data_IF_575103072509
#
_entry.id   IF_575103072509
#
_cell.length_a   1.000
_cell.length_b   1.000
_cell.length_c   1.000
_cell.angle_alpha   90.00
_cell.angle_beta   90.00
_cell.angle_gamma   90.00
#
_symmetry.space_group_name_H-M   'P 1'
#
loop_
_entity.id
_entity.type
_entity.pdbx_description
1 polymer ?
#
# COMPACT_ATOMS: atom_id res chain seq x y z
N UNK A 1 -5.66 -63.64 40.45
CA UNK A 1 -5.73 -62.82 39.11
C UNK A 1 -5.65 -61.65 38.54
N UNK A 2 -5.21 -60.53 39.40
CA UNK A 2 -5.91 -59.25 39.38
C UNK A 2 -5.01 -58.38 38.39
N UNK A 3 -5.62 -57.83 37.64
CA UNK A 3 -4.79 -57.29 36.13
C UNK A 3 -5.01 -55.71 36.54
N UNK A 4 -3.48 -55.07 36.41
CA UNK A 4 -3.51 -54.02 37.08
C UNK A 4 -3.29 -52.98 35.88
N UNK A 5 -3.95 -51.90 36.58
CA UNK A 5 -4.91 -50.90 36.09
C UNK A 5 -3.71 -50.00 35.27
N UNK A 6 -3.69 -49.76 33.92
CA UNK A 6 -2.76 -48.89 33.74
C UNK A 6 -3.38 -47.31 33.63
N UNK A 7 -2.60 -46.87 33.98
CA UNK A 7 -2.32 -45.53 34.40
C UNK A 7 -1.84 -44.82 32.62
N UNK A 8 -3.27 -43.86 32.81
CA UNK A 8 -3.13 -42.79 31.67
C UNK A 8 -2.96 -41.90 32.02
N UNK A 9 -1.05 -41.70 31.73
CA UNK A 9 -0.56 -40.26 31.82
C UNK A 9 -0.98 -39.74 30.61
N UNK A 10 -2.02 -38.63 30.94
CA UNK A 10 -2.65 -37.58 29.76
C UNK A 10 -0.83 -36.96 29.69
N UNK A 11 -0.27 -36.68 28.86
CA UNK A 11 0.85 -35.65 28.48
C UNK A 11 -0.49 -34.74 27.80
N UNK A 12 -0.24 -33.66 28.72
CA UNK A 12 -0.66 -32.81 28.53
C UNK A 12 -0.66 -32.03 26.75
N UNK A 13 -1.76 -31.85 26.09
CA UNK A 13 -2.23 -31.71 24.86
C UNK A 13 -1.39 -29.98 24.75
N UNK A 14 -0.01 -30.52 24.32
CA UNK A 14 1.13 -29.52 22.78
C UNK A 14 -0.20 -28.52 22.40
N UNK A 15 0.03 -27.63 22.68
CA UNK A 15 -0.67 -26.51 21.94
C UNK A 15 -0.52 -26.51 20.56
N UNK A 16 -1.53 -26.81 19.49
CA UNK A 16 -1.71 -26.69 18.30
C UNK A 16 -2.19 -25.74 17.60
N UNK A 17 -1.36 -25.40 16.73
CA UNK A 17 -1.20 -24.04 15.91
C UNK A 17 -2.49 -24.64 14.47
N UNK A 18 -3.69 -23.71 14.99
CA UNK A 18 -4.62 -23.95 14.16
C UNK A 18 -4.69 -23.23 12.49
N UNK A 19 -2.96 -23.44 12.22
CA UNK A 19 -3.44 -22.90 11.01
C UNK A 19 -2.24 -24.45 10.33
N UNK A 20 -1.57 -24.91 10.78
CA UNK A 20 -0.53 -25.81 10.01
C UNK A 20 -0.80 -27.49 10.96
N UNK A 21 -1.84 -27.02 12.00
CA UNK A 21 -2.14 -28.45 12.45
C UNK A 21 -0.66 -29.31 13.08
N UNK A 22 0.38 -28.13 13.72
CA UNK A 22 1.47 -29.14 14.05
C UNK A 22 1.61 -28.34 15.69
N UNK A 23 2.88 -28.55 16.02
CA UNK A 23 3.45 -28.17 17.39
C UNK A 23 3.41 -26.43 17.11
N UNK A 24 2.98 -25.88 18.45
CA UNK A 24 3.02 -24.08 17.94
C UNK A 24 4.98 -24.14 18.17
N UNK A 25 5.42 -23.47 17.09
CA UNK A 25 6.90 -22.98 16.83
C UNK A 25 6.35 -21.66 16.94
N UNK A 26 7.12 -20.95 18.38
CA UNK A 26 7.60 -19.28 18.41
C UNK A 26 6.51 -18.89 18.06
N UNK A 27 5.18 -19.57 19.35
CA UNK A 27 3.98 -19.13 20.05
C UNK A 27 3.64 -18.29 19.81
N UNK A 28 2.80 -17.29 19.11
CA UNK A 28 2.03 -15.68 19.44
C UNK A 28 0.82 -16.20 19.43
N UNK A 29 0.27 -15.09 20.15
CA UNK A 29 -1.14 -14.98 20.85
C UNK A 29 -2.04 -13.46 20.45
N UNK A 30 -3.09 -13.90 20.31
CA UNK A 30 -4.13 -12.62 19.87
C UNK A 30 -5.10 -12.31 20.92
N UNK A 31 -5.38 -11.13 20.78
CA UNK A 31 -6.37 -10.32 21.99
C UNK A 31 -7.26 -11.23 22.41
N UNK A 32 -8.09 -12.32 20.97
CA UNK A 32 -9.34 -13.38 21.06
C UNK A 32 -8.15 -14.65 21.90
N UNK A 33 -7.47 -14.80 22.71
CA UNK A 33 -6.80 -15.67 22.73
C UNK A 33 -6.20 -17.04 22.04
N UNK A 34 -6.73 -16.60 20.60
CA UNK A 34 -6.10 -18.10 19.49
C UNK A 34 -4.26 -17.75 19.93
N UNK A 35 -3.91 -19.06 19.37
CA UNK A 35 -2.18 -19.23 19.33
C UNK A 35 -2.05 -19.46 17.92
N UNK A 36 -1.04 -19.35 17.79
CA UNK A 36 -0.36 -19.63 16.22
C UNK A 36 0.91 -19.89 16.19
N UNK A 37 1.75 -20.67 15.27
CA UNK A 37 3.22 -20.60 14.47
C UNK A 37 3.20 -18.87 14.36
N UNK A 38 4.16 -18.25 14.88
CA UNK A 38 4.95 -17.01 13.69
C UNK A 38 4.79 -16.44 12.60
N UNK A 39 5.16 -17.38 12.40
CA UNK A 39 5.55 -17.54 10.46
C UNK A 39 4.19 -18.08 9.83
N UNK A 40 3.00 -18.82 10.45
CA UNK A 40 2.03 -19.39 9.64
C UNK A 40 0.91 -17.74 10.19
N UNK A 41 1.26 -17.41 11.34
CA UNK A 41 -0.36 -16.24 11.04
C UNK A 41 0.64 -15.17 10.66
N UNK A 42 2.17 -14.84 10.29
CA UNK A 42 2.41 -13.76 9.32
C UNK A 42 2.05 -13.88 8.36
N UNK A 43 2.15 -14.99 7.64
CA UNK A 43 1.58 -15.48 6.30
C UNK A 43 -0.32 -15.45 5.97
N UNK A 44 -0.62 -15.98 7.13
CA UNK A 44 -1.87 -15.49 6.69
C UNK A 44 -1.96 -13.80 6.64
N UNK A 45 -1.79 -13.06 7.93
CA UNK A 45 -2.20 -11.78 7.66
C UNK A 45 -1.34 -10.95 6.39
N UNK A 46 -0.65 -11.76 5.49
CA UNK A 46 0.73 -10.94 4.63
C UNK A 46 -0.20 -11.28 3.67
N UNK A 47 -1.01 -12.60 3.44
CA UNK A 47 -1.69 -13.11 2.34
C UNK A 47 -3.06 -11.72 1.56
N UNK A 48 -2.96 -10.30 2.07
CA UNK A 48 -3.75 -9.74 1.35
C UNK A 48 -3.79 -8.24 2.03
N UNK A 49 -3.64 -7.26 1.33
CA UNK A 49 -3.66 -6.05 1.21
C UNK A 49 -4.65 -5.32 2.74
N UNK A 50 -4.27 -4.58 3.65
CA UNK A 50 -2.34 -4.71 4.05
C UNK A 50 -2.22 -5.52 4.50
N UNK A 51 -0.72 -5.82 4.10
CA UNK A 51 -0.23 -7.04 4.43
C UNK A 51 -0.09 -7.70 6.24
N UNK A 52 -0.33 -6.12 7.34
CA UNK A 52 -0.39 -6.43 8.46
C UNK A 52 -1.42 -6.43 9.12
N UNK A 53 -2.65 -6.47 8.48
CA UNK A 53 -3.95 -6.44 9.20
C UNK A 53 -4.78 -7.44 8.83
N UNK A 54 -5.89 -8.13 9.26
CA UNK A 54 -6.76 -9.19 8.69
C UNK A 54 -7.64 -9.73 9.74
N UNK A 55 -8.07 -10.88 9.88
CA UNK A 55 -8.76 -11.56 10.54
C UNK A 55 -8.52 -12.69 11.32
N UNK A 56 -8.45 -13.15 12.66
CA UNK A 56 -8.17 -14.15 13.39
C UNK A 56 -8.51 -15.19 12.56
N UNK A 57 -8.12 -16.23 12.13
CA UNK A 57 -8.46 -17.28 11.00
C UNK A 57 -9.43 -18.38 12.30
N UNK A 58 -9.61 -17.87 13.30
CA UNK A 58 -10.78 -18.92 14.23
C UNK A 58 -11.84 -18.29 14.46
N UNK A 59 -12.16 -17.10 14.45
CA UNK A 59 -13.60 -16.54 15.22
C UNK A 59 -13.54 -15.18 14.48
N UNK A 60 -12.74 -15.01 13.52
CA UNK A 60 -12.89 -13.72 11.97
C UNK A 60 -12.69 -12.47 12.77
N UNK A 61 -12.45 -12.49 13.91
CA UNK A 61 -12.41 -10.80 14.69
C UNK A 61 -10.80 -9.62 14.24
N UNK A 62 -11.27 -8.75 13.55
CA UNK A 62 -9.86 -8.18 13.20
C UNK A 62 -9.10 -8.52 14.17
N UNK A 63 -7.55 -8.27 13.78
CA UNK A 63 -6.44 -8.88 13.50
C UNK A 63 -5.28 -7.90 12.90
N UNK A 64 -4.44 -7.23 13.84
CA UNK A 64 -3.26 -6.97 13.16
C UNK A 64 -1.91 -7.44 13.80
N UNK A 65 -0.77 -7.29 13.16
CA UNK A 65 0.18 -7.58 13.40
C UNK A 65 0.74 -6.96 15.10
N UNK A 66 0.36 -5.83 15.39
CA UNK A 66 0.27 -5.05 16.54
C UNK A 66 -0.48 -5.33 17.33
N UNK A 67 -1.47 -6.27 17.44
CA UNK A 67 -2.09 -7.11 18.32
C UNK A 67 -1.18 -8.18 18.89
N UNK A 68 -0.44 -9.03 18.37
CA UNK A 68 -0.21 -10.39 18.38
C UNK A 68 0.97 -10.18 19.41
N UNK A 69 1.04 -10.95 20.40
CA UNK A 69 2.34 -11.26 21.08
C UNK A 69 2.94 -12.44 21.46
N UNK A 70 4.29 -12.51 21.65
CA UNK A 70 4.92 -13.46 22.00
C UNK A 70 4.33 -14.35 23.47
N UNK A 71 4.70 -15.40 22.75
CA UNK A 71 3.79 -16.15 24.20
C UNK A 71 4.53 -16.46 25.38
N UNK A 72 5.86 -16.57 25.07
CA UNK A 72 7.18 -16.91 25.89
C UNK A 72 7.33 -15.34 27.18
N UNK A 73 7.59 -14.16 25.99
CA UNK A 73 8.39 -13.10 26.74
C UNK A 73 6.89 -11.90 26.98
N UNK A 74 5.35 -12.42 26.37
CA UNK A 74 4.38 -11.54 26.68
C UNK A 74 4.53 -9.93 25.60
N UNK A 75 5.57 -10.35 25.55
CA UNK A 75 5.95 -8.68 24.34
C UNK A 75 5.38 -8.46 23.34
N UNK A 76 4.89 -7.14 22.73
CA UNK A 76 4.37 -7.24 21.58
C UNK A 76 5.76 -7.71 19.99
N UNK A 77 4.56 -8.37 19.33
CA UNK A 77 5.38 -8.92 18.08
C UNK A 77 6.11 -7.62 17.54
N UNK A 78 5.16 -6.55 17.26
CA UNK A 78 5.74 -5.49 16.17
C UNK A 78 4.71 -4.21 17.17
N UNK A 79 5.44 -2.93 16.84
CA UNK A 79 5.33 -1.81 17.01
C UNK A 79 4.90 -0.94 16.28
N UNK A 80 3.79 0.05 16.14
CA UNK A 80 3.64 0.95 15.54
C UNK A 80 4.76 1.98 15.30
N UNK A 81 5.20 2.21 13.82
CA UNK A 81 5.75 3.49 13.56
C UNK A 81 5.57 4.86 14.40
N UNK A 82 4.11 5.45 13.82
CA UNK A 82 3.61 6.16 14.32
C UNK A 82 2.53 5.90 15.16
N UNK A 83 2.59 6.60 16.56
CA UNK A 83 1.40 6.29 17.62
C UNK A 83 0.59 7.52 18.35
N UNK A 84 0.42 8.26 17.58
CA UNK A 84 -0.21 9.67 17.57
C UNK A 84 -0.89 10.06 16.08
N UNK A 85 -1.84 10.71 16.34
CA UNK A 85 -2.18 11.25 14.83
C UNK A 85 -1.68 12.63 14.71
N UNK A 86 -1.27 13.42 15.55
CA UNK A 86 -0.75 14.56 15.59
C UNK A 86 1.04 14.51 14.69
N UNK A 87 1.26 15.64 14.19
CA UNK A 87 1.93 15.32 13.12
C UNK A 87 2.23 15.04 11.85
N UNK A 88 0.81 14.10 11.34
CA UNK A 88 0.85 13.26 10.37
C UNK A 88 -0.18 14.38 9.56
N UNK A 89 0.25 13.31 7.84
CA UNK A 89 -0.44 14.27 6.98
C UNK A 89 -1.23 13.32 6.19
N UNK A 90 -2.09 13.10 5.80
CA UNK A 90 -3.14 12.45 5.08
C UNK A 90 -3.31 12.87 3.37
N UNK A 91 -3.29 11.56 2.55
CA UNK A 91 -3.24 12.59 1.14
C UNK A 91 -4.32 11.63 0.08
N UNK A 92 -4.84 12.33 -0.51
CA UNK A 92 -5.63 11.86 -1.52
C UNK A 92 -4.73 11.60 -2.90
N UNK A 93 -5.49 11.51 -4.00
CA UNK A 93 -4.80 11.38 -5.51
C UNK A 93 -5.29 12.84 -5.62
N UNK A 94 -4.87 13.81 -6.25
CA UNK A 94 -3.36 13.41 -6.33
C UNK A 94 -2.37 14.49 -5.55
N UNK A 95 -2.34 14.79 -4.68
CA UNK A 95 -1.89 14.38 -3.49
C UNK A 95 -2.00 15.23 -2.58
N UNK A 96 -0.48 15.92 -1.78
CA UNK A 96 -0.50 16.75 -0.97
C UNK A 96 -0.89 18.13 -1.35
N UNK A 97 -1.60 18.46 -0.49
CA UNK A 97 -1.93 20.39 -0.45
C UNK A 97 -3.37 20.31 -1.47
N UNK A 98 -3.67 19.02 -1.73
CA UNK A 98 -5.08 19.00 -3.16
C UNK A 98 -6.37 18.03 -1.83
N UNK A 99 -6.90 18.60 -1.27
CA UNK A 99 -8.10 18.84 0.02
C UNK A 99 -6.83 17.16 0.81
N UNK A 100 -5.70 17.65 1.41
CA UNK A 100 -4.76 17.27 2.32
C UNK A 100 -5.44 17.25 3.59
N UNK A 101 -5.30 16.25 4.75
CA UNK A 101 -5.62 16.65 5.90
C UNK A 101 -4.61 16.56 7.02
N UNK A 102 -4.31 17.90 7.64
CA UNK A 102 -3.20 18.05 8.43
C UNK A 102 -3.68 18.30 9.87
N UNK A 103 -2.53 17.04 10.52
CA UNK A 103 -3.07 17.15 11.78
C UNK A 103 -1.93 17.26 12.72
N UNK A 104 -1.17 18.88 12.54
CA UNK A 104 -0.23 19.78 12.93
C UNK A 104 0.12 19.81 14.48
N UNK A 105 -0.94 19.78 15.55
CA UNK A 105 -0.97 19.39 17.05
C UNK A 105 -2.80 19.03 16.89
N UNK A 106 -3.45 19.18 18.10
CA UNK A 106 -4.07 19.00 19.20
C UNK A 106 -4.97 20.02 18.51
N UNK A 107 -4.67 21.33 18.51
CA UNK A 107 -5.30 22.41 18.24
C UNK A 107 -5.04 23.15 17.08
N UNK A 108 -4.47 22.42 16.11
CA UNK A 108 -4.11 22.82 14.76
C UNK A 108 -3.78 21.87 14.13
N UNK A 109 -5.34 21.75 13.59
CA UNK A 109 -5.95 20.78 12.23
C UNK A 109 -6.66 21.10 11.51
N UNK A 110 -6.48 21.10 10.14
CA UNK A 110 -7.02 21.43 9.15
C UNK A 110 -7.15 20.92 8.12
N UNK A 111 -7.75 21.06 6.88
CA UNK A 111 -7.40 20.72 4.98
C UNK A 111 -6.92 21.75 4.35
N UNK A 112 -5.69 21.48 3.75
CA UNK A 112 -4.93 22.11 2.74
C UNK A 112 -5.02 21.64 1.37
N UNK A 113 -5.61 22.96 0.81
CA UNK A 113 -5.77 23.55 -0.60
C UNK A 113 -4.93 23.99 -1.19
N UNK A 114 -3.27 24.32 -0.61
CA UNK A 114 -2.35 24.80 -1.24
C UNK A 114 -2.02 24.85 -2.92
N UNK A 115 -2.63 23.45 -2.99
CA UNK A 115 -2.60 22.73 -4.90
C UNK A 115 -3.58 22.08 -5.65
N UNK A 116 -4.74 22.86 -4.65
CA UNK A 116 -5.92 22.66 -5.45
C UNK A 116 -6.09 23.01 -6.66
N UNK A 117 -6.68 21.85 -7.44
CA UNK A 117 -6.66 22.28 -9.43
C UNK A 117 -7.32 23.32 -9.53
N UNK A 118 -6.67 24.23 -10.25
CA UNK A 118 -7.12 25.37 -11.08
C UNK A 118 -9.08 25.37 -11.07
N UNK A 119 -9.27 24.01 -11.60
CA UNK A 119 -10.80 23.77 -11.46
C UNK A 119 -11.47 23.61 -10.61
N UNK A 120 -11.22 23.70 -9.22
CA UNK A 120 -11.98 23.89 -8.10
C UNK A 120 -12.41 25.36 -7.90
N UNK A 121 -13.62 25.55 -8.22
CA UNK A 121 -13.88 27.04 -7.64
C UNK A 121 -14.86 26.85 -6.64
N UNK A 122 -14.87 27.80 -5.56
CA UNK A 122 -16.02 28.23 -4.82
C UNK A 122 -17.25 29.03 -5.76
N UNK A 123 -18.44 28.89 -5.11
CA UNK A 123 -19.82 29.54 -5.82
C UNK A 123 -19.21 31.28 -5.67
N UNK A 124 -18.65 31.60 -5.12
CA UNK A 124 -18.49 33.28 -5.55
C UNK A 124 -17.04 33.14 -7.06
N UNK A 125 -16.58 32.18 -7.36
CA UNK A 125 -15.51 31.50 -8.52
C UNK A 125 -14.25 32.40 -8.16
N UNK A 126 -14.10 31.98 -6.82
CA UNK A 126 -12.91 32.07 -6.37
C UNK A 126 -12.12 30.50 -6.39
N UNK A 127 -10.98 30.55 -5.87
CA UNK A 127 -10.09 29.27 -5.33
C UNK A 127 -10.46 28.96 -4.10
N UNK A 128 -10.35 28.08 -3.52
CA UNK A 128 -10.48 27.70 -2.31
C UNK A 128 -9.61 28.08 -1.25
N UNK A 129 -9.17 28.43 0.08
CA UNK A 129 -7.98 28.85 1.08
C UNK A 129 -6.99 27.71 1.08
N UNK A 130 -5.62 28.10 0.93
CA UNK A 130 -4.63 27.57 0.88
C UNK A 130 -5.01 26.89 2.10
N UNK A 131 -5.19 26.91 3.52
CA UNK A 131 -5.71 26.44 4.78
C UNK A 131 -7.05 26.73 4.89
N UNK A 132 -7.59 25.45 5.18
CA UNK A 132 -9.14 25.29 5.85
C UNK A 132 -8.89 24.40 7.18
N UNK A 133 -9.08 25.84 8.87
CA UNK A 133 -8.81 24.70 9.83
C UNK A 133 -10.25 24.27 10.33
N UNK A 134 -10.02 23.32 10.88
CA UNK A 134 -11.21 22.61 11.43
C UNK A 134 -11.62 23.26 12.91
N UNK A 135 -12.80 23.49 13.11
CA UNK A 135 -13.81 23.80 14.45
C UNK A 135 -14.16 22.48 15.27
N UNK A 136 -13.99 22.51 16.41
CA UNK A 136 -14.47 21.40 17.32
C UNK A 136 -13.44 20.67 17.29
N UNK A 137 -12.55 20.21 16.82
CA UNK A 137 -11.28 19.43 16.33
C UNK A 137 -11.28 18.75 17.57
N UNK A 138 -11.48 17.36 17.74
CA UNK A 138 -11.45 16.38 18.85
C UNK A 138 -11.15 14.70 18.52
N UNK A 139 -9.50 14.60 19.15
CA UNK A 139 -9.29 13.19 18.89
C UNK A 139 -9.85 12.05 19.84
N UNK A 140 -10.47 10.93 19.75
CA UNK A 140 -10.27 9.18 20.71
C UNK A 140 -9.48 8.71 20.12
N UNK A 141 -8.26 8.19 20.94
CA UNK A 141 -7.55 7.58 20.44
C UNK A 141 -7.83 5.96 20.93
N UNK A 142 -8.69 5.70 21.57
CA UNK A 142 -9.23 4.60 21.82
C UNK A 142 -10.19 3.59 20.34
N UNK A 143 -10.69 4.52 19.89
CA UNK A 143 -11.75 4.59 18.42
C UNK A 143 -10.49 4.76 17.46
N UNK A 144 -9.79 5.38 17.79
CA UNK A 144 -8.96 6.06 16.69
C UNK A 144 -9.56 6.89 15.72
N UNK A 145 -10.57 7.84 16.07
CA UNK A 145 -11.57 8.65 15.22
C UNK A 145 -11.21 10.04 15.74
N UNK A 146 -10.61 10.88 14.75
CA UNK A 146 -11.33 12.32 14.79
C UNK A 146 -12.47 12.63 14.99
N UNK A 147 -12.76 13.77 14.42
CA UNK A 147 -13.77 14.63 14.63
C UNK A 147 -13.75 16.20 14.19
N UNK A 148 -14.77 16.66 13.65
CA UNK A 148 -14.14 18.15 13.50
C UNK A 148 -15.33 18.75 12.44
N UNK A 149 -15.36 20.17 12.47
CA UNK A 149 -16.16 20.64 11.89
C UNK A 149 -15.50 22.04 10.64
N UNK A 150 -15.64 21.95 9.30
CA UNK A 150 -15.55 22.86 8.10
C UNK A 150 -16.49 23.74 8.00
N UNK A 151 -16.57 24.90 8.48
CA UNK A 151 -17.72 25.68 7.94
C UNK A 151 -17.51 27.06 7.19
N UNK A 152 -17.77 26.84 6.12
CA UNK A 152 -18.15 27.98 4.72
C UNK A 152 -18.74 28.99 4.26
N UNK A 153 -17.66 30.11 4.72
CA UNK A 153 -18.77 31.51 4.65
C UNK A 153 -19.56 31.51 3.53
N UNK A 154 -20.68 32.83 3.49
CA UNK A 154 -21.91 32.71 2.75
C UNK A 154 -21.19 33.09 1.13
N UNK A 155 -21.29 32.34 -0.07
CA UNK A 155 -20.77 32.79 -1.29
C UNK A 155 -19.21 32.11 -0.95
N UNK A 156 -18.65 31.63 -0.41
CA UNK A 156 -17.13 31.04 -0.26
C UNK A 156 -17.42 29.39 -0.15
N UNK A 157 -18.44 28.90 -0.53
CA UNK A 157 -19.00 27.29 -0.62
C UNK A 157 -18.53 26.51 -1.71
N UNK A 158 -18.37 25.28 -1.37
CA UNK A 158 -18.68 24.57 -2.52
C UNK A 158 -20.07 23.73 -2.64
N UNK A 159 -20.26 23.93 -4.12
CA UNK A 159 -21.90 23.34 -4.21
C UNK A 159 -23.00 24.13 -3.44
N UNK A 160 -22.85 25.58 -2.74
CA UNK A 160 -24.00 25.72 -1.52
C UNK A 160 -23.64 25.34 -0.39
N UNK A 161 -22.90 24.28 -0.20
CA UNK A 161 -22.55 23.49 1.00
C UNK A 161 -21.85 24.16 2.00
N UNK A 162 -22.52 24.56 3.28
CA UNK A 162 -21.99 25.30 4.45
C UNK A 162 -21.52 24.84 5.41
N UNK A 163 -21.71 23.94 5.62
CA UNK A 163 -20.89 23.08 6.89
C UNK A 163 -20.88 21.78 6.80
N UNK A 164 -19.28 20.83 6.78
CA UNK A 164 -18.81 19.93 6.47
C UNK A 164 -18.76 19.30 7.96
N UNK A 165 -19.06 18.21 8.54
CA UNK A 165 -18.86 17.40 9.67
C UNK A 165 -18.62 16.11 9.33
N UNK A 166 -17.43 16.15 10.15
CA UNK A 166 -16.48 14.98 9.90
C UNK A 166 -16.11 14.35 10.73
N UNK A 167 -16.13 13.03 10.75
CA UNK A 167 -15.93 11.37 11.43
C UNK A 167 -14.54 10.80 10.78
N UNK A 168 -13.44 10.66 10.85
CA UNK A 168 -12.35 9.75 10.73
C UNK A 168 -11.78 8.95 11.13
N UNK A 169 -11.75 7.76 10.48
CA UNK A 169 -11.22 6.62 11.12
C UNK A 169 -9.87 6.19 10.67
N UNK A 170 -9.04 5.64 11.21
CA UNK A 170 -7.57 5.60 10.96
C UNK A 170 -7.28 4.11 11.52
N UNK A 171 -6.18 3.63 10.68
CA UNK A 171 -5.25 2.55 11.48
C UNK A 171 -4.64 2.77 12.04
N UNK A 172 -4.66 1.52 12.84
CA UNK A 172 -3.74 1.13 14.06
C UNK A 172 -2.40 1.60 14.27
N UNK A 173 -1.99 1.81 12.63
CA UNK A 173 -0.36 2.52 12.73
C UNK A 173 -0.34 3.68 11.83
N UNK A 174 -1.83 4.21 11.52
CA UNK A 174 -2.08 5.74 10.67
C UNK A 174 -1.39 5.53 9.20
N UNK A 175 -1.67 4.17 8.60
CA UNK A 175 -1.03 4.27 7.66
C UNK A 175 -2.18 5.16 6.57
N UNK A 176 -3.16 4.79 6.36
CA UNK A 176 -4.73 5.81 5.73
C UNK A 176 -5.62 5.72 6.87
N UNK A 177 -6.44 6.29 6.25
CA UNK A 177 -8.07 6.31 6.69
C UNK A 177 -8.62 4.82 6.52
N UNK A 178 -9.41 4.46 7.14
CA UNK A 178 -10.22 3.29 7.32
C UNK A 178 -11.93 3.23 7.44
N UNK A 179 -12.17 4.35 7.76
CA UNK A 179 -13.37 4.76 7.83
C UNK A 179 -14.00 5.88 8.11
N UNK A 180 -15.43 5.85 8.66
CA UNK A 180 -16.04 7.08 8.76
C UNK A 180 -16.61 8.34 7.74
N UNK A 181 -16.95 9.41 7.88
CA UNK A 181 -17.67 10.31 6.99
C UNK A 181 -17.44 11.14 6.77
N UNK A 182 -17.60 11.94 5.66
CA UNK A 182 -17.96 13.83 5.65
C UNK A 182 -19.36 13.47 5.28
N UNK A 183 -20.27 14.57 6.57
CA UNK A 183 -21.44 15.06 6.06
C UNK A 183 -21.58 16.00 6.14
N UNK A 184 -22.42 16.55 4.99
CA UNK A 184 -22.68 17.92 4.25
C UNK A 184 -23.67 18.76 4.79
N UNK A 185 -24.12 19.51 5.22
CA UNK A 185 -25.17 20.37 5.82
C UNK A 185 -26.57 19.19 6.36
N UNK A 186 -25.70 18.21 7.05
CA UNK A 186 -26.60 17.28 7.54
C UNK A 186 -27.58 16.62 6.74
N UNK A 187 -27.40 16.30 5.37
CA UNK A 187 -28.25 15.53 4.41
C UNK A 187 -27.41 14.56 3.49
N UNK A 188 -25.88 15.22 2.89
CA UNK A 188 -25.31 14.90 1.62
C UNK A 188 -23.75 14.24 2.73
N UNK A 189 -23.72 12.24 2.89
CA UNK A 189 -23.01 11.67 3.40
C UNK A 189 -22.36 11.16 2.37
N UNK A 190 -20.58 11.11 2.68
CA UNK A 190 -19.49 10.41 1.38
C UNK A 190 -18.63 9.93 2.54
N UNK A 191 -18.56 8.56 2.39
CA UNK A 191 -17.77 7.74 3.75
C UNK A 191 -16.29 7.65 3.20
N UNK A 192 -15.45 7.76 3.94
CA UNK A 192 -14.07 6.98 3.97
C UNK A 192 -13.95 5.33 3.70
N UNK A 193 -13.17 4.99 2.89
CA UNK A 193 -13.01 3.77 2.51
C UNK A 193 -11.06 3.27 2.37
N UNK A 194 -11.14 2.16 3.33
CA UNK A 194 -9.82 1.50 3.33
C UNK A 194 -9.14 1.86 1.53
N UNK A 195 -7.89 2.39 1.88
CA UNK A 195 -7.30 3.26 0.11
C UNK A 195 -6.62 1.07 -0.37
N UNK A 196 -6.98 0.53 0.32
CA UNK A 196 -6.29 -1.07 -0.28
C UNK A 196 -7.97 -1.91 -0.24
N UNK A 197 -8.50 -1.59 -0.29
CA UNK A 197 -9.85 -2.28 -0.24
C UNK A 197 -10.36 -2.40 -1.60
N UNK A 198 -11.29 -3.24 -2.18
CA UNK A 198 -12.18 -3.03 -3.33
C UNK A 198 -12.12 -1.75 -3.91
N UNK A 199 -12.14 -1.32 -5.12
CA UNK A 199 -12.83 -0.03 -5.19
C UNK A 199 -14.64 -0.15 -5.17
N UNK A 200 -14.52 1.00 -3.78
CA UNK A 200 -16.20 2.06 -3.76
C UNK A 200 -15.76 3.12 -4.76
N UNK A 201 -16.96 4.34 -3.67
CA UNK A 201 -17.20 4.95 -4.45
C UNK A 201 -16.59 6.26 -2.96
N UNK A 202 -16.31 5.81 -2.26
CA UNK A 202 -15.95 6.61 -0.96
C UNK A 202 -14.20 7.50 -1.32
N UNK A 203 -13.97 8.06 0.18
CA UNK A 203 -13.24 8.81 -0.21
C UNK A 203 -11.87 7.94 0.58
N UNK A 204 -10.50 7.76 -0.43
CA UNK A 204 -9.35 7.52 0.12
C UNK A 204 -8.13 7.86 0.29
N UNK A 205 -7.66 7.69 1.83
CA UNK A 205 -6.84 8.46 1.71
C UNK A 205 -5.46 7.47 2.38
N UNK A 206 -4.29 8.34 2.14
CA UNK A 206 -2.78 7.58 2.78
C UNK A 206 -2.46 8.89 3.45
N UNK A 207 -1.53 8.00 4.52
CA UNK A 207 -0.54 8.91 4.95
C UNK A 207 0.48 9.26 3.85
N UNK A 208 0.89 10.96 3.87
CA UNK A 208 2.09 11.06 3.27
C UNK A 208 3.33 10.79 4.17
N UNK A 209 4.36 10.74 2.85
CA UNK A 209 5.28 10.39 3.48
C UNK A 209 6.17 11.26 2.16
N UNK A 210 7.78 12.19 2.66
CA UNK A 210 8.25 12.50 1.63
C UNK A 210 8.71 11.84 0.73
N UNK A 211 8.69 12.50 -0.56
CA UNK A 211 8.98 11.31 -1.55
C UNK A 211 10.39 11.36 -1.48
N UNK A 212 10.78 10.14 -2.29
CA UNK A 212 12.09 9.46 -2.26
C UNK A 212 13.22 10.60 -3.10
N UNK A 213 14.41 10.75 -3.05
CA UNK A 213 15.58 11.25 -3.72
C UNK A 213 15.92 10.82 -4.61
N UNK A 214 15.56 9.24 -4.62
CA UNK A 214 16.02 8.31 -5.62
C UNK A 214 14.81 7.10 -6.10
N UNK A 215 14.81 5.86 -7.50
CA UNK A 215 14.43 5.18 -7.24
C UNK A 215 14.68 4.24 -6.66
N UNK A 216 15.40 3.92 -6.08
CA UNK A 216 15.96 2.85 -4.88
C UNK A 216 15.28 2.73 -3.54
N UNK A 217 14.87 1.85 -3.09
CA UNK A 217 13.68 1.30 -2.29
C UNK A 217 12.48 1.53 -2.52
N UNK A 218 12.00 1.59 -4.06
CA UNK A 218 10.77 1.81 -4.52
C UNK A 218 10.24 0.50 -5.35
N UNK A 219 8.84 0.39 -5.23
CA UNK A 219 7.97 -0.22 -6.39
C UNK A 219 7.14 0.16 -6.61
N UNK A 220 7.01 -0.04 -8.38
CA UNK A 220 5.89 0.44 -9.50
C UNK A 220 4.82 -0.66 -9.83
N UNK A 221 3.99 -0.40 -9.61
CA UNK A 221 2.98 -0.60 -10.27
C UNK A 221 2.46 -0.85 -11.77
N UNK A 222 1.97 -1.59 -12.55
CA UNK A 222 1.31 -1.34 -14.08
C UNK A 222 0.54 -0.55 -13.40
N UNK A 223 -0.46 0.94 -13.62
CA UNK A 223 -1.57 1.36 -13.52
C UNK A 223 -1.61 2.88 -13.61
N UNK A 224 -3.03 3.51 -13.05
CA UNK A 224 -2.89 5.07 -13.15
C UNK A 224 -2.97 5.33 -11.78
N UNK A 225 -3.10 4.72 -11.07
CA UNK A 225 -3.08 4.50 -9.64
C UNK A 225 -2.59 3.47 -8.54
N UNK A 226 -2.42 3.23 -7.19
CA UNK A 226 -1.82 2.29 -7.01
C UNK A 226 -2.91 1.74 -6.51
N UNK A 227 -2.86 0.09 -7.08
CA UNK A 227 -3.38 -0.93 -6.41
C UNK A 227 -2.59 -1.96 -6.02
N UNK A 228 -3.07 -2.51 -4.71
CA UNK A 228 -2.10 -3.36 -4.00
C UNK A 228 -2.40 -5.10 -5.24
N UNK A 229 -3.53 -5.22 -5.36
CA UNK A 229 -3.65 -6.17 -6.36
C UNK A 229 -2.77 -6.27 -7.66
N UNK A 230 -2.20 -5.24 -7.91
CA UNK A 230 -1.28 -5.42 -9.25
C UNK A 230 -0.21 -5.32 -9.32
N UNK A 231 0.34 -5.29 -7.71
CA UNK A 231 2.10 -5.59 -7.30
C UNK A 231 1.97 -7.39 -7.74
N UNK A 232 3.33 -7.62 -8.20
CA UNK A 232 3.38 -8.95 -8.72
C UNK A 232 3.31 -9.21 -10.18
N UNK A 233 2.11 -8.47 -10.47
CA UNK A 233 1.66 -8.38 -11.75
C UNK A 233 2.92 -7.18 -13.12
N UNK A 234 4.11 -8.08 -13.23
CA UNK A 234 4.42 -7.29 -14.04
C UNK A 234 4.82 -5.91 -13.08
N UNK A 235 5.26 -6.04 -12.06
CA UNK A 235 5.31 -4.65 -10.93
C UNK A 235 6.96 -4.61 -11.11
N UNK A 236 7.57 -3.14 -11.56
CA UNK A 236 8.55 -3.16 -10.95
C UNK A 236 9.55 -2.51 -9.64
N UNK A 237 10.58 -3.32 -9.32
CA UNK A 237 11.05 -3.47 -7.40
C UNK A 237 12.67 -2.98 -8.12
N UNK A 238 12.95 -2.06 -7.71
CA UNK A 238 14.32 -1.22 -7.08
C UNK A 238 14.75 -0.68 -6.01
N UNK A 239 14.82 -2.62 -5.43
CA UNK A 239 15.35 -2.83 -3.63
C UNK A 239 16.94 -2.24 -3.80
N UNK A 240 17.97 -2.11 -4.45
CA UNK A 240 18.91 -1.49 -4.58
C UNK A 240 19.66 -1.44 -6.26
N UNK A 241 20.93 -0.66 -5.68
CA UNK A 241 21.54 -0.55 -7.34
C UNK A 241 21.65 -1.69 -8.26
N UNK A 242 22.01 -3.13 -7.07
CA UNK A 242 22.28 -4.29 -7.22
C UNK A 242 21.20 -5.27 -7.62
N UNK A 243 20.32 -5.19 -6.72
CA UNK A 243 18.58 -5.88 -7.22
C UNK A 243 17.85 -4.79 -7.41
N UNK A 244 17.91 -4.53 -8.62
CA UNK A 244 16.59 -4.35 -9.53
C UNK A 244 15.94 -5.43 -10.33
N UNK A 245 14.28 -5.66 -10.46
CA UNK A 245 13.84 -6.44 -10.36
C UNK A 245 12.35 -6.45 -11.51
N UNK A 246 11.63 -7.85 -12.51
CA UNK A 246 10.26 -7.33 -12.31
C UNK A 246 9.74 -8.99 -11.41
N UNK A 247 8.88 -8.48 -10.93
CA UNK A 247 7.90 -9.31 -9.83
C UNK A 247 6.90 -9.75 -10.78
N UNK A 248 6.72 -11.36 -10.88
CA UNK A 248 5.37 -11.81 -11.79
C UNK A 248 5.19 -13.10 -10.41
N UNK A 249 5.25 -12.49 -9.29
CA UNK A 249 4.55 -13.22 -8.01
C UNK A 249 3.01 -13.31 -8.22
N UNK A 250 2.11 -13.00 -8.60
CA UNK A 250 0.70 -12.94 -9.20
C UNK A 250 0.36 -12.06 -10.41
N UNK A 251 1.44 -13.04 -10.93
CA UNK A 251 1.06 -12.70 -12.68
C UNK A 251 -0.26 -13.93 -12.92
N UNK A 252 -1.11 -13.56 -13.90
CA UNK A 252 -2.06 -14.54 -14.31
C UNK A 252 -1.57 -15.81 -15.40
N UNK A 253 -2.63 -16.68 -14.63
CA UNK A 253 -1.93 -17.63 -15.07
C UNK A 253 -2.33 -18.30 -16.82
N UNK A 254 -2.61 -16.87 -17.60
CA UNK A 254 -2.77 -16.77 -18.96
C UNK A 254 -1.32 -16.32 -19.22
N UNK A 255 -0.52 -16.21 -18.47
CA UNK A 255 1.08 -15.83 -18.56
C UNK A 255 1.75 -16.88 -18.90
N UNK A 256 2.09 -17.11 -20.19
CA UNK A 256 3.02 -18.17 -19.73
C UNK A 256 4.27 -17.72 -21.21
N UNK A 257 5.21 -18.24 -21.02
CA UNK A 257 6.74 -18.41 -21.95
C UNK A 257 5.80 -19.24 -22.94
N UNK A 258 7.05 -19.11 -24.23
CA UNK A 258 6.46 -19.42 -25.12
C UNK A 258 6.51 -21.53 -25.05
N UNK A 259 7.35 -21.96 -23.97
CA UNK A 259 6.84 -22.95 -23.30
C UNK A 259 6.02 -24.01 -22.98
N UNK A 260 5.27 -23.20 -22.64
CA UNK A 260 4.11 -23.00 -21.58
C UNK A 260 3.96 -23.35 -20.47
N UNK A 261 5.12 -22.63 -19.70
CA UNK A 261 5.76 -22.35 -18.23
C UNK A 261 5.07 -20.76 -17.43
N UNK A 262 4.86 -21.06 -16.59
CA UNK A 262 4.66 -19.80 -16.32
C UNK A 262 5.80 -18.77 -15.77
N UNK A 263 6.29 -16.95 -16.25
CA UNK A 263 7.05 -16.30 -16.02
C UNK A 263 7.71 -17.11 -14.68
N UNK A 264 8.71 -17.18 -14.48
CA UNK A 264 9.42 -17.03 -12.98
C UNK A 264 9.57 -15.81 -11.97
N UNK A 265 8.85 -15.82 -10.99
CA UNK A 265 8.47 -14.99 -9.68
C UNK A 265 9.21 -14.04 -9.57
N UNK A 266 10.65 -14.28 -9.53
CA UNK A 266 11.40 -12.94 -10.02
C UNK A 266 12.06 -12.90 -11.21
N UNK A 267 12.17 -11.64 -12.00
CA UNK A 267 12.88 -11.94 -13.18
C UNK A 267 13.88 -10.26 -12.88
N UNK A 268 15.29 -10.61 -12.76
CA UNK A 268 16.10 -9.73 -12.63
C UNK A 268 16.18 -8.81 -14.29
N UNK A 269 16.34 -7.64 -13.77
CA UNK A 269 17.40 -6.57 -14.42
C UNK A 269 18.78 -6.73 -14.69
N UNK A 270 18.84 -7.20 -15.68
CA UNK A 270 20.96 -7.28 -15.85
C UNK A 270 21.30 -5.54 -16.59
N UNK A 271 22.25 -5.46 -16.36
CA UNK A 271 23.35 -4.25 -16.74
C UNK A 271 22.69 -2.78 -16.00
N UNK A 272 22.08 -2.86 -15.39
CA UNK A 272 21.35 -1.83 -14.69
C UNK A 272 21.90 -0.56 -14.56
N UNK A 273 21.45 0.69 -15.08
CA UNK A 273 22.01 2.11 -14.52
C UNK A 273 21.05 2.96 -14.50
N UNK A 274 21.25 3.90 -13.63
CA UNK A 274 20.34 4.73 -13.44
C UNK A 274 21.37 6.40 -13.01
N UNK A 275 20.25 7.12 -14.11
CA UNK A 275 21.16 8.61 -14.23
C UNK A 275 20.56 9.31 -13.33
N UNK A 276 20.93 10.11 -12.18
CA UNK A 276 20.30 10.48 -11.41
C UNK A 276 19.93 12.42 -11.79
N UNK A 277 20.39 12.82 -12.95
CA UNK A 277 20.01 14.05 -13.58
C UNK A 277 18.87 14.08 -14.63
N UNK A 278 18.59 13.33 -15.41
CA UNK A 278 18.14 12.82 -16.43
C UNK A 278 16.68 11.98 -15.43
N UNK A 279 17.19 11.12 -14.76
CA UNK A 279 15.68 10.72 -13.62
C UNK A 279 15.30 9.58 -14.72
N UNK A 280 16.56 8.62 -15.42
CA UNK A 280 16.67 7.82 -16.31
C UNK A 280 17.21 6.47 -15.56
N UNK A 281 16.05 5.36 -15.77
CA UNK A 281 17.21 4.19 -15.65
C UNK A 281 16.86 3.32 -17.02
N UNK A 282 17.96 2.74 -17.17
CA UNK A 282 18.02 1.47 -18.40
C UNK A 282 18.71 -0.16 -17.62
N UNK A 283 17.72 -0.44 -18.65
CA UNK A 283 18.56 -1.86 -18.52
C UNK A 283 18.05 -2.96 -19.43
N UNK A 284 18.35 -3.82 -19.35
CA UNK A 284 17.93 -5.52 -19.68
C UNK A 284 17.24 -6.58 -19.21
N UNK A 285 16.63 -7.55 -19.84
CA UNK A 285 15.77 -8.93 -19.25
C UNK A 285 16.37 -10.12 -20.32
N UNK A 286 16.74 -11.01 -20.18
CA UNK A 286 17.29 -11.96 -21.13
C UNK A 286 16.07 -13.18 -20.48
N UNK A 287 15.13 -14.12 -21.81
CA UNK A 287 14.28 -14.73 -21.42
C UNK A 287 14.98 -16.39 -22.16
N UNK A 288 14.92 -17.14 -21.38
CA UNK A 288 15.33 -18.74 -21.62
C UNK A 288 14.31 -19.40 -20.21
N UNK A 289 13.12 -20.04 -21.31
CA UNK A 289 12.65 -19.66 -22.77
C UNK A 289 12.01 -18.65 -22.56
N UNK A 290 11.87 -18.42 -23.86
CA UNK A 290 11.42 -16.92 -24.54
C UNK A 290 10.14 -16.59 -24.05
N UNK A 291 9.42 -15.08 -23.98
CA UNK A 291 8.45 -14.62 -23.74
C UNK A 291 7.86 -14.21 -24.79
N UNK A 292 6.89 -14.32 -25.29
CA UNK A 292 5.93 -13.82 -26.69
C UNK A 292 6.94 -13.69 -28.21
N UNK A 293 8.03 -14.90 -28.04
CA UNK A 293 8.97 -14.97 -29.02
C UNK A 293 10.47 -14.32 -28.78
N UNK A 294 10.22 -13.36 -27.80
CA UNK A 294 11.45 -12.05 -27.57
C UNK A 294 12.02 -12.75 -26.36
N UNK A 295 13.62 -12.73 -26.77
CA UNK A 295 14.98 -13.52 -25.82
C UNK A 295 15.10 -12.27 -25.12
N UNK A 296 15.04 -11.20 -25.54
CA UNK A 296 15.90 -9.66 -24.48
C UNK A 296 14.84 -8.79 -25.00
N UNK A 297 14.90 -8.30 -23.44
CA UNK A 297 14.09 -6.90 -23.67
C UNK A 297 15.16 -6.02 -23.56
N UNK A 298 14.76 -4.85 -24.05
CA UNK A 298 15.50 -3.39 -23.38
C UNK A 298 14.82 -2.40 -22.70
N UNK A 299 14.85 -2.19 -21.76
CA UNK A 299 14.32 -0.75 -21.38
C UNK A 299 14.83 0.44 -20.87
N UNK A 300 14.20 1.59 -21.26
CA UNK A 300 14.52 2.56 -20.65
C UNK A 300 13.45 3.13 -19.92
N UNK A 301 13.37 3.78 -18.95
CA UNK A 301 12.57 4.19 -17.91
C UNK A 301 13.06 5.74 -17.84
N UNK A 302 12.24 6.61 -17.66
CA UNK A 302 11.92 8.38 -17.26
C UNK A 302 10.82 8.50 -16.13
N UNK A 303 11.40 9.24 -15.02
CA UNK A 303 10.45 9.23 -13.49
C UNK A 303 10.22 10.65 -13.50
N UNK A 304 9.09 10.86 -12.55
CA UNK A 304 8.93 12.56 -12.79
C UNK A 304 9.68 12.88 -11.45
N UNK A 305 9.93 13.92 -11.14
CA UNK A 305 10.76 14.63 -10.20
C UNK A 305 10.24 14.28 -9.36
N UNK A 306 9.24 13.24 -8.22
CA UNK A 306 9.15 13.15 -7.56
C UNK A 306 8.91 11.68 -7.09
N UNK A 307 9.25 11.14 -7.55
CA UNK A 307 9.45 9.88 -8.17
C UNK A 307 8.10 9.33 -8.13
N UNK A 308 6.85 9.84 -7.69
CA UNK A 308 5.82 9.19 -7.89
C UNK A 308 5.14 7.94 -8.49
N UNK A 309 5.97 8.17 -10.37
CA UNK A 309 5.56 7.21 -11.61
C UNK A 309 6.72 7.94 -12.31
N UNK A 310 6.33 6.51 -13.54
CA UNK A 310 6.72 6.60 -14.78
C UNK A 310 6.46 7.73 -15.98
N UNK A 311 7.00 8.50 -16.34
CA UNK A 311 6.45 9.25 -17.11
C UNK A 311 6.91 9.37 -18.64
N UNK A 312 7.98 8.48 -18.82
CA UNK A 312 8.12 8.21 -20.22
C UNK A 312 9.32 7.21 -20.32
N UNK A 313 9.60 7.11 -21.37
CA UNK A 313 10.83 5.92 -21.79
C UNK A 313 10.24 4.66 -23.05
N UNK A 314 11.01 3.21 -22.72
CA UNK A 314 10.81 2.88 -23.78
C UNK A 314 10.80 1.17 -23.66
N UNK A 315 10.28 0.22 -24.09
CA UNK A 315 10.32 -1.16 -23.94
C UNK A 315 10.74 -1.69 -25.44
N UNK A 316 11.97 -1.78 -25.55
CA UNK A 316 12.05 -3.06 -26.64
C UNK A 316 12.24 -4.52 -27.07
N UNK A 317 11.55 -5.21 -27.41
CA UNK A 317 11.78 -5.81 -27.35
C UNK A 317 12.44 -6.90 -28.71
N UNK A 318 13.63 -7.67 -28.63
CA UNK A 318 14.26 -8.48 -29.72
C UNK A 318 13.67 -10.21 -29.35
N UNK A 319 13.88 -10.98 -30.51
CA UNK A 319 14.11 -12.20 -30.93
C UNK A 319 15.23 -12.64 -30.73
N UNK A 320 14.75 -14.55 -31.01
CA UNK A 320 16.58 -15.29 -30.94
C UNK A 320 17.32 -14.73 -31.54
N UNK A 321 17.25 -14.21 -32.65
CA UNK A 321 18.21 -13.67 -34.14
C UNK A 321 18.25 -12.64 -33.93
N UNK A 322 17.86 -11.47 -32.44
CA UNK A 322 18.36 -10.08 -32.44
C UNK A 322 17.37 -9.37 -33.46
N UNK A 323 16.52 -9.78 -34.09
CA UNK A 323 15.47 -8.97 -34.43
C UNK A 323 14.51 -7.97 -33.85
N UNK A 324 14.74 -6.93 -33.97
CA UNK A 324 13.96 -5.99 -33.40
C UNK A 324 12.31 -6.29 -33.47
N UNK A 325 11.65 -6.36 -32.61
CA UNK A 325 10.23 -6.53 -32.24
C UNK A 325 9.48 -4.65 -32.36
N UNK A 326 8.13 -5.07 -32.24
CA UNK A 326 7.71 -3.94 -32.01
C UNK A 326 7.63 -3.33 -30.47
N UNK A 327 8.49 -2.12 -30.21
CA UNK A 327 8.44 -1.49 -28.99
C UNK A 327 6.97 -0.58 -28.81
N UNK A 328 7.01 -0.89 -26.96
CA UNK A 328 6.05 0.04 -26.43
C UNK A 328 6.62 0.57 -25.77
N UNK A 329 6.10 1.93 -25.04
CA UNK A 329 6.09 3.36 -24.87
C UNK A 329 5.59 3.81 -23.28
N UNK A 330 6.16 3.96 -22.26
CA UNK A 330 5.90 4.47 -20.99
C UNK A 330 5.62 5.85 -21.21
N UNK A 331 3.79 6.04 -21.10
CA UNK A 331 3.16 7.11 -20.50
C UNK A 331 3.10 8.11 -19.30
N UNK A 332 2.75 9.14 -18.77
CA UNK A 332 2.52 9.81 -18.11
C UNK A 332 1.32 9.58 -17.35
N UNK A 333 1.14 8.88 -16.34
CA UNK A 333 -0.59 8.36 -15.87
C UNK A 333 -1.26 9.84 -15.64
N UNK A 334 -0.48 10.82 -15.38
CA UNK A 334 -1.27 12.11 -15.27
C UNK A 334 -1.60 12.88 -16.51
N UNK A 335 -0.86 12.75 -17.33
CA UNK A 335 -1.72 13.13 -19.16
C UNK A 335 -2.92 12.73 -18.84
N UNK A 336 -3.41 13.98 -19.78
CA UNK A 336 -5.00 13.98 -19.80
C UNK A 336 -4.96 13.62 -21.11
N UNK A 337 -4.07 13.78 -21.71
CA UNK A 337 -4.40 12.85 -23.54
C UNK A 337 -3.56 11.33 -23.20
N UNK A 338 -3.91 10.68 -23.31
CA UNK A 338 -3.64 9.28 -22.73
C UNK A 338 -3.51 8.52 -24.70
N UNK A 339 -2.34 7.86 -24.77
CA UNK A 339 -2.23 7.44 -26.15
C UNK A 339 -2.54 5.57 -26.13
N UNK A 340 -3.10 5.45 -26.77
CA UNK A 340 -3.44 4.08 -27.21
C UNK A 340 -2.09 3.37 -27.03
N UNK A 341 -1.50 2.10 -26.43
CA UNK A 341 -1.02 1.69 -26.16
C UNK A 341 0.37 2.14 -25.72
N UNK A 342 0.40 2.91 -24.67
CA UNK A 342 1.14 3.55 -23.44
C UNK A 342 0.67 2.47 -22.04
N UNK A 343 2.15 2.19 -21.29
CA UNK A 343 1.97 1.66 -20.41
C UNK A 343 2.35 2.50 -19.15
N UNK A 344 1.83 2.49 -18.00
CA UNK A 344 1.44 3.74 -17.28
C UNK A 344 1.64 2.76 -15.76
N UNK A 345 2.80 3.27 -14.84
CA UNK A 345 3.66 2.86 -13.72
C UNK A 345 3.42 4.19 -12.35
N UNK A 346 2.94 3.65 -11.85
CA UNK A 346 2.93 4.46 -10.75
C UNK A 346 3.54 3.65 -9.19
N UNK A 347 4.25 4.29 -8.29
CA UNK A 347 4.87 4.01 -7.17
C UNK A 347 3.97 3.45 -6.11
N UNK A 348 4.37 2.54 -5.28
CA UNK A 348 3.88 1.90 -4.04
C UNK A 348 3.69 3.08 -3.00
N UNK A 349 2.55 3.43 -2.58
CA UNK A 349 2.64 4.57 -1.54
C UNK A 349 3.54 4.32 -0.48
N UNK A 350 4.39 5.59 0.25
CA UNK A 350 5.68 5.13 0.91
C UNK A 350 5.34 4.83 2.14
N UNK A 351 3.81 4.58 2.74
CA UNK A 351 3.22 4.28 3.65
C UNK A 351 3.22 3.03 3.97
N UNK A 352 3.16 2.67 2.65
CA UNK A 352 2.41 1.04 2.60
C UNK A 352 3.96 -0.02 2.18
N UNK A 353 4.99 1.19 1.60
CA UNK A 353 6.42 0.31 1.60
C UNK A 353 6.76 0.20 3.15
N UNK A 354 6.81 1.08 3.97
CA UNK A 354 7.63 0.70 5.39
C UNK A 354 6.61 -0.67 6.27
N UNK A 355 6.12 -0.64 5.92
CA UNK A 355 5.45 -2.06 6.47
C UNK A 355 5.72 -3.30 5.97
N UNK A 356 6.08 -3.17 4.54
CA UNK A 356 6.21 -4.64 4.14
C UNK A 356 8.02 -4.82 4.80
N UNK A 357 8.55 -3.61 4.69
CA UNK A 357 9.91 -3.89 5.60
C UNK A 357 9.68 -4.59 6.83
N UNK A 358 8.87 -4.05 7.99
CA UNK A 358 8.04 -4.72 8.84
C UNK A 358 8.03 -6.57 8.71
N UNK A 359 7.11 -6.66 7.62
CA UNK A 359 6.67 -8.25 7.89
C UNK A 359 8.08 -8.68 7.52
N UNK A 360 8.90 -8.37 6.36
CA UNK A 360 10.37 -8.73 6.04
C UNK A 360 11.03 -9.38 7.56
N UNK A 361 11.21 -8.00 8.15
CA UNK A 361 11.97 -8.13 9.22
C UNK A 361 11.36 -9.55 10.57
N UNK A 362 9.76 -9.09 10.63
CA UNK A 362 9.36 -10.06 11.67
C UNK A 362 9.46 -11.64 11.27
N UNK A 363 9.62 -11.64 9.58
CA UNK A 363 9.84 -13.06 9.31
C UNK A 363 11.22 -13.41 9.10
N UNK A 364 12.32 -12.30 9.00
CA UNK A 364 13.50 -12.94 8.62
C UNK A 364 14.28 -13.02 10.33
N UNK A 365 13.66 -12.97 11.27
CA UNK A 365 14.38 -13.22 12.54
C UNK A 365 13.84 -14.77 12.85
N UNK A 366 14.28 -14.79 11.63
CA UNK A 366 13.91 -16.65 11.48
C UNK A 366 15.20 -17.40 11.10
N UNK A 367 16.57 -16.96 11.15
CA UNK A 367 17.92 -17.44 11.20
C UNK A 367 18.48 -17.23 12.12
#
# INVERSE_FOLDING_TARGET
>A
MTVPEEANTSTGDAAECAICLGALERACRAPCQHSYCRSCILRWLGSRAPEWSGACPLCLRVLSVYQLVDVVSDAPLAIPQERSLFGLVFVQTPGLGCASYHFDAENDCYVSYASAPETWKLDDGSMPPAKKPFTDASWDPQTRTFRGVIEWAPGQKFDGQSRWEYEIVFAEDFFGIIGGSVTCDGTDRTEFEPPWGERGTGLTYLRWTAPPSTIFGSVYVQGIEYQGILEGIASYHFDSEEDCYISYADAPGSWLLDDGNPPPVKKPFEQCRYHAESRTFSATVRWEPTFNRAALWEYEFTFSEDFSRITGGTFKPFGVDGSAMRAMVFGDPASQIRRLMEMHYVRKPGALMAAQDLLALLSSIDD
#
